data_IF_591143878230
#
_entry.id   IF_591143878230
#
_cell.length_a   1.000
_cell.length_b   1.000
_cell.length_c   1.000
_cell.angle_alpha   90.00
_cell.angle_beta   90.00
_cell.angle_gamma   90.00
#
_symmetry.space_group_name_H-M   'P 1'
#
loop_
_entity.id
_entity.type
_entity.pdbx_description
1 polymer ?
#
# COMPACT_ATOMS: atom_id res chain seq x y z
N UNK A 1 -33.31 -27.62 -25.37
CA UNK A 1 -33.27 -26.86 -26.77
C UNK A 1 -31.93 -25.21 -26.62
N UNK A 2 -30.61 -25.44 -27.50
CA UNK A 2 -29.48 -25.24 -26.91
C UNK A 2 -28.16 -25.68 -26.43
N UNK A 3 -28.01 -26.55 -26.79
CA UNK A 3 -26.81 -27.39 -26.94
C UNK A 3 -26.03 -26.93 -28.24
N UNK A 4 -24.71 -26.64 -28.36
CA UNK A 4 -24.49 -26.61 -29.85
C UNK A 4 -23.72 -25.06 -30.06
N UNK A 5 -23.14 -24.74 -29.45
CA UNK A 5 -22.20 -23.68 -29.97
C UNK A 5 -20.34 -24.80 -30.03
N UNK A 6 -20.08 -24.34 -30.91
CA UNK A 6 -18.76 -25.66 -31.25
C UNK A 6 -17.94 -25.06 -31.35
N UNK A 7 -16.84 -25.30 -30.39
CA UNK A 7 -15.27 -26.14 -30.96
C UNK A 7 -15.24 -24.96 -32.23
N UNK A 8 -14.39 -23.93 -32.29
CA UNK A 8 -13.52 -23.71 -33.33
C UNK A 8 -12.86 -22.76 -32.40
N UNK A 9 -11.25 -22.67 -31.98
CA UNK A 9 -10.09 -22.81 -32.46
C UNK A 9 -9.16 -23.47 -31.67
N UNK A 10 -8.76 -24.43 -32.60
CA UNK A 10 -7.93 -24.91 -32.34
C UNK A 10 -6.21 -24.68 -33.30
N UNK A 11 -5.35 -24.09 -32.93
CA UNK A 11 -3.70 -24.70 -32.86
C UNK A 11 -3.56 -23.85 -34.40
N UNK A 12 -3.19 -22.46 -33.76
CA UNK A 12 -2.08 -21.31 -34.49
C UNK A 12 -1.02 -21.93 -33.66
N UNK A 13 0.27 -22.19 -34.70
CA UNK A 13 1.77 -22.44 -34.42
C UNK A 13 2.29 -20.86 -33.37
N UNK A 14 2.47 -21.40 -32.17
CA UNK A 14 3.29 -20.49 -31.42
C UNK A 14 4.92 -20.48 -31.98
N UNK A 15 4.46 -18.96 -32.71
CA UNK A 15 6.29 -18.30 -32.98
C UNK A 15 6.62 -17.96 -31.66
N UNK A 16 8.30 -19.00 -31.82
CA UNK A 16 8.76 -18.68 -30.27
C UNK A 16 9.65 -17.50 -30.72
N UNK A 17 9.49 -16.53 -29.93
CA UNK A 17 10.68 -15.20 -29.45
C UNK A 17 11.00 -16.19 -28.42
N UNK A 18 12.81 -16.24 -28.89
CA UNK A 18 13.08 -16.27 -28.29
C UNK A 18 13.51 -15.89 -26.69
N UNK A 19 12.98 -15.11 -25.55
CA UNK A 19 13.48 -14.22 -24.62
C UNK A 19 14.88 -14.55 -23.69
N UNK A 20 15.58 -13.73 -24.29
CA UNK A 20 16.85 -14.02 -24.13
C UNK A 20 16.86 -13.57 -22.09
N UNK A 21 18.14 -14.43 -21.70
CA UNK A 21 18.05 -14.05 -20.29
C UNK A 21 17.84 -12.82 -19.48
N UNK A 22 16.79 -12.44 -18.98
CA UNK A 22 16.78 -11.14 -17.80
C UNK A 22 17.22 -12.03 -16.94
N UNK A 23 17.94 -11.35 -16.56
CA UNK A 23 18.62 -11.65 -15.63
C UNK A 23 18.21 -10.94 -14.27
N UNK A 24 17.11 -11.17 -13.37
CA UNK A 24 16.62 -10.43 -12.97
C UNK A 24 17.36 -10.84 -11.38
N UNK A 25 17.77 -9.26 -11.19
CA UNK A 25 18.60 -8.75 -10.22
C UNK A 25 17.99 -9.02 -8.25
N UNK A 26 18.16 -10.48 -8.12
CA UNK A 26 17.73 -10.80 -6.65
C UNK A 26 17.83 -9.66 -6.14
N UNK A 27 16.15 -9.14 -5.20
CA UNK A 27 16.01 -7.66 -4.06
C UNK A 27 17.03 -8.23 -3.11
N UNK A 28 17.32 -9.74 -2.69
CA UNK A 28 17.96 -9.99 -1.84
C UNK A 28 19.06 -10.29 -1.94
N UNK A 29 19.82 -10.00 -3.04
CA UNK A 29 21.21 -9.54 -3.33
C UNK A 29 21.98 -8.09 -3.49
N UNK A 30 20.84 -7.82 -3.99
CA UNK A 30 20.93 -5.71 -3.65
C UNK A 30 21.28 -5.65 -2.11
N UNK A 31 20.17 -6.15 -1.09
CA UNK A 31 20.51 -5.82 0.12
C UNK A 31 21.75 -6.08 0.80
N UNK A 32 22.38 -7.14 0.38
CA UNK A 32 23.56 -7.52 0.81
C UNK A 32 24.54 -6.98 0.58
N UNK A 33 24.58 -6.21 -0.62
CA UNK A 33 25.76 -5.66 -1.52
C UNK A 33 25.44 -4.55 -0.65
N UNK A 34 24.38 -3.55 -0.26
CA UNK A 34 24.52 -2.32 1.02
C UNK A 34 25.03 -2.16 1.68
N UNK A 35 24.35 -3.59 2.91
CA UNK A 35 25.31 -3.61 4.16
C UNK A 35 26.88 -4.25 4.58
N UNK A 36 27.25 -4.85 2.80
CA UNK A 36 28.50 -5.12 2.99
C UNK A 36 29.76 -4.04 2.59
N UNK A 37 29.91 -3.17 1.87
CA UNK A 37 30.43 -2.38 0.87
C UNK A 37 30.31 -0.72 1.35
N UNK A 38 31.50 -0.56 2.23
CA UNK A 38 32.02 1.02 2.10
C UNK A 38 31.64 1.28 3.55
N UNK A 39 31.76 0.49 4.58
CA UNK A 39 31.45 0.84 6.15
C UNK A 39 32.78 0.72 7.11
N UNK A 40 34.12 0.51 6.05
CA UNK A 40 35.60 0.60 7.08
C UNK A 40 36.57 1.10 6.86
N UNK A 41 35.96 2.45 6.70
CA UNK A 41 36.94 3.71 6.49
C UNK A 41 36.42 4.98 6.99
N UNK A 42 35.16 5.08 7.93
CA UNK A 42 34.16 6.36 8.37
C UNK A 42 34.79 6.19 9.81
N UNK A 43 35.64 5.16 10.94
CA UNK A 43 35.87 5.40 12.08
C UNK A 43 36.56 5.96 12.87
N UNK A 44 37.46 6.85 11.85
CA UNK A 44 38.53 7.39 12.38
C UNK A 44 38.55 9.07 12.51
N UNK A 45 38.00 9.74 11.79
CA UNK A 45 37.31 11.01 11.71
C UNK A 45 35.93 11.80 12.70
N UNK A 46 36.26 11.57 13.88
CA UNK A 46 35.31 11.88 14.67
C UNK A 46 36.14 12.99 16.38
N UNK A 47 37.21 12.76 16.20
CA UNK A 47 38.44 13.13 16.62
C UNK A 47 38.89 14.53 16.64
N UNK A 48 39.14 15.74 17.36
CA UNK A 48 39.51 16.76 17.46
C UNK A 48 39.60 17.87 15.83
N UNK A 49 38.78 18.56 16.50
CA UNK A 49 38.43 20.07 15.97
C UNK A 49 36.95 20.86 16.74
N UNK A 50 37.21 21.35 17.34
CA UNK A 50 37.70 22.62 17.88
C UNK A 50 36.72 23.90 17.41
N UNK A 51 36.55 24.48 18.84
CA UNK A 51 35.30 25.33 19.66
C UNK A 51 35.24 26.71 18.33
N UNK A 52 34.19 26.62 18.06
CA UNK A 52 33.81 28.34 17.64
C UNK A 52 32.77 28.91 18.77
N UNK A 53 33.16 29.55 18.97
CA UNK A 53 32.14 30.83 19.79
C UNK A 53 30.83 31.28 18.78
N UNK A 54 29.86 30.48 19.03
CA UNK A 54 28.51 30.94 19.00
C UNK A 54 28.01 32.34 19.50
N UNK A 55 28.51 33.71 18.72
CA UNK A 55 28.04 34.64 19.36
C UNK A 55 26.35 34.92 19.21
N UNK A 56 26.02 35.28 20.47
CA UNK A 56 25.10 35.21 20.32
C UNK A 56 24.12 36.41 19.45
N UNK A 57 22.74 36.06 18.70
CA UNK A 57 22.49 36.67 18.08
C UNK A 57 21.32 36.61 18.42
N UNK A 58 19.79 37.48 18.62
CA UNK A 58 18.74 37.91 19.05
C UNK A 58 17.78 37.41 17.65
N UNK A 59 17.84 36.36 16.81
CA UNK A 59 17.23 35.84 16.28
C UNK A 59 16.20 34.46 16.26
N UNK A 60 15.09 35.19 16.62
CA UNK A 60 14.05 33.70 17.35
C UNK A 60 13.60 33.13 15.97
N UNK A 61 14.38 31.54 15.82
CA UNK A 61 13.91 30.75 14.71
C UNK A 61 12.41 31.43 14.68
N UNK A 62 11.72 30.81 13.64
CA UNK A 62 10.19 30.81 14.19
C UNK A 62 9.88 29.49 13.74
N UNK A 63 9.23 29.00 14.68
CA UNK A 63 9.03 27.23 14.65
C UNK A 63 8.95 27.10 13.38
N UNK A 64 8.88 25.88 12.55
CA UNK A 64 8.99 25.44 11.32
C UNK A 64 7.16 24.98 11.50
N UNK A 65 6.97 26.05 10.40
CA UNK A 65 5.18 25.13 10.23
C UNK A 65 4.32 24.70 11.08
N UNK A 66 3.68 25.67 11.73
CA UNK A 66 2.82 26.11 12.39
C UNK A 66 1.20 26.26 11.08
N UNK A 67 0.51 25.14 10.82
CA UNK A 67 -0.56 24.91 10.01
C UNK A 67 -1.37 26.10 10.96
N UNK A 68 -0.78 27.23 10.91
CA UNK A 68 -1.80 28.49 11.23
C UNK A 68 -2.34 28.80 10.18
N UNK A 69 -3.77 28.44 10.05
CA UNK A 69 -4.65 28.53 8.69
C UNK A 69 -5.28 27.12 8.19
N UNK A 70 -5.35 26.20 9.47
CA UNK A 70 -6.50 25.79 9.18
C UNK A 70 -7.78 25.74 10.09
N UNK A 71 -8.75 26.36 9.00
CA UNK A 71 -10.39 26.78 9.69
C UNK A 71 -10.59 25.56 10.36
N UNK A 72 -10.99 25.73 11.54
CA UNK A 72 -11.45 24.16 12.06
C UNK A 72 -12.81 23.91 11.44
N UNK A 73 -12.28 22.94 10.20
CA UNK A 73 -13.53 22.67 10.15
C UNK A 73 -14.16 21.84 10.76
N UNK A 74 -16.11 21.66 10.28
CA UNK A 74 -16.99 20.64 11.02
C UNK A 74 -16.60 19.07 11.33
N UNK A 75 -16.08 18.94 12.31
CA UNK A 75 -15.54 17.24 12.53
C UNK A 75 -16.92 16.67 13.12
N UNK A 76 -17.15 15.12 13.21
CA UNK A 76 -17.81 15.01 13.68
C UNK A 76 -17.57 14.64 15.63
N UNK A 77 -18.38 14.75 15.79
CA UNK A 77 -18.06 14.83 17.65
C UNK A 77 -18.16 13.06 17.96
N UNK A 78 -17.85 12.48 18.87
CA UNK A 78 -17.58 10.82 18.66
C UNK A 78 -17.49 10.09 18.34
N UNK A 79 -17.56 9.20 18.74
CA UNK A 79 -16.92 7.61 18.39
C UNK A 79 -18.10 6.81 17.90
N UNK A 80 -17.81 6.25 15.89
CA UNK A 80 -19.01 5.24 15.87
C UNK A 80 -18.48 4.00 16.10
N UNK A 81 -19.43 3.17 16.70
CA UNK A 81 -20.11 1.86 16.40
C UNK A 81 -19.48 1.07 15.62
N UNK A 82 -17.97 0.69 15.33
CA UNK A 82 -17.37 0.52 13.93
C UNK A 82 -17.81 -1.53 14.11
N UNK A 83 -18.31 -2.04 15.19
CA UNK A 83 -18.47 -3.44 15.22
C UNK A 83 -19.82 -3.77 14.83
N UNK A 84 -20.94 -2.28 15.16
CA UNK A 84 -22.21 -2.84 14.50
C UNK A 84 -21.86 -2.12 12.87
N UNK A 85 -20.90 -1.18 12.74
CA UNK A 85 -20.57 -1.46 11.11
C UNK A 85 -20.02 -2.27 10.29
N UNK A 86 -19.43 -3.63 10.95
CA UNK A 86 -18.78 -4.71 10.99
C UNK A 86 -17.34 -4.56 10.07
N UNK A 87 -17.15 -3.51 10.31
CA UNK A 87 -15.93 -3.48 10.15
C UNK A 87 -14.85 -2.27 10.75
N UNK A 88 -13.83 -2.59 10.30
CA UNK A 88 -12.67 -1.03 10.98
C UNK A 88 -12.06 -0.37 10.88
N UNK A 89 -11.98 0.52 10.55
CA UNK A 89 -11.20 1.94 9.47
C UNK A 89 -9.29 1.48 9.70
N UNK A 90 -9.00 1.70 10.46
CA UNK A 90 -7.48 2.07 10.81
C UNK A 90 -7.31 -0.24 10.61
N UNK A 91 -7.65 -0.63 10.25
CA UNK A 91 -7.63 -1.92 10.26
C UNK A 91 -7.81 -2.43 9.00
N UNK A 92 -8.45 -1.44 7.98
CA UNK A 92 -8.61 -1.65 6.67
C UNK A 92 -6.96 -1.00 6.30
N UNK A 93 -6.63 0.11 6.80
CA UNK A 93 -5.11 0.43 6.29
C UNK A 93 -4.16 -0.67 5.93
N UNK A 94 -4.52 -1.65 6.25
CA UNK A 94 -3.08 -2.74 6.16
C UNK A 94 -3.71 -3.97 6.13
N UNK A 95 -4.99 -4.41 5.98
CA UNK A 95 -6.14 -5.18 5.55
C UNK A 95 -6.01 -5.56 4.05
N UNK A 96 -5.05 -6.10 3.34
CA UNK A 96 -4.57 -6.57 2.19
C UNK A 96 -5.13 -7.99 1.99
N UNK A 97 -5.69 -8.09 0.92
CA UNK A 97 -6.44 -9.52 0.41
C UNK A 97 -5.86 -9.92 -0.89
N UNK A 98 -5.08 -10.96 -0.37
CA UNK A 98 -3.88 -11.86 -1.69
C UNK A 98 -4.58 -12.38 -2.45
N UNK A 99 -5.65 -12.55 -2.51
CA UNK A 99 -6.99 -13.68 -3.46
C UNK A 99 -6.67 -15.15 -3.40
N UNK A 100 -7.10 -15.90 -3.71
CA UNK A 100 -6.90 -17.28 -3.93
C UNK A 100 -5.74 -17.24 -4.79
N UNK A 101 -4.71 -18.16 -4.62
CA UNK A 101 -3.71 -18.25 -5.64
C UNK A 101 -3.49 -19.62 -6.59
N UNK A 102 -3.18 -19.42 -7.89
CA UNK A 102 -3.20 -20.51 -8.55
C UNK A 102 -1.85 -20.76 -9.82
N UNK A 103 -1.77 -21.42 -10.80
CA UNK A 103 -0.61 -20.95 -11.81
C UNK A 103 -1.21 -21.49 -12.66
N UNK A 104 -1.26 -20.70 -13.98
CA UNK A 104 -1.43 -21.00 -15.42
C UNK A 104 -0.67 -22.18 -16.39
N UNK A 105 -1.22 -22.54 -17.25
CA UNK A 105 0.06 -23.83 -17.83
C UNK A 105 1.25 -23.03 -18.86
N UNK A 106 1.09 -21.56 -18.84
CA UNK A 106 2.14 -20.92 -19.32
C UNK A 106 3.10 -20.31 -18.04
N UNK A 107 2.96 -20.70 -16.59
CA UNK A 107 3.79 -20.25 -15.62
C UNK A 107 3.03 -19.54 -14.87
N UNK A 108 2.96 -18.33 -15.45
CA UNK A 108 1.96 -17.10 -14.69
C UNK A 108 1.02 -17.67 -13.51
N UNK A 109 1.33 -16.32 -12.33
CA UNK A 109 0.61 -16.55 -11.20
C UNK A 109 -1.07 -16.03 -11.98
N UNK A 110 -1.96 -16.32 -11.08
CA UNK A 110 -3.27 -16.53 -11.71
C UNK A 110 -4.18 -16.15 -9.82
N UNK A 111 -4.07 -14.96 -9.82
CA UNK A 111 -4.82 -14.21 -8.63
C UNK A 111 -6.90 -14.23 -8.89
N UNK A 112 -7.08 -15.16 -8.05
CA UNK A 112 -8.78 -15.19 -8.29
C UNK A 112 -9.24 -14.55 -7.05
N UNK A 113 -10.43 -13.50 -6.67
CA UNK A 113 -10.52 -12.71 -5.79
C UNK A 113 -12.30 -13.03 -5.94
N UNK A 114 -12.94 -13.06 -5.10
CA UNK A 114 -14.64 -12.95 -4.82
C UNK A 114 -14.95 -11.23 -4.27
N UNK A 115 -16.06 -10.78 -4.80
CA UNK A 115 -16.17 -9.70 -4.14
C UNK A 115 -17.73 -9.47 -4.45
N UNK A 116 -18.12 -9.24 -3.75
CA UNK A 116 -19.91 -9.20 -3.30
C UNK A 116 -20.29 -7.81 -3.48
N UNK A 117 -21.09 -7.16 -4.16
CA UNK A 117 -21.87 -5.99 -4.12
C UNK A 117 -23.15 -6.01 -3.44
N UNK A 118 -23.05 -5.09 -2.11
CA UNK A 118 -24.72 -5.16 -1.53
C UNK A 118 -24.57 -3.86 -0.78
N UNK A 119 -25.94 -3.76 -0.49
CA UNK A 119 -26.63 -2.40 0.06
C UNK A 119 -26.74 -2.75 1.60
N UNK A 120 -26.38 -2.04 2.34
CA UNK A 120 -25.82 -2.12 4.23
C UNK A 120 -25.93 -0.80 4.51
N UNK A 121 -27.01 -0.38 5.15
CA UNK A 121 -27.21 0.44 5.95
C UNK A 121 -25.63 0.84 6.95
N UNK A 122 -25.12 1.68 7.62
CA UNK A 122 -23.90 2.10 8.24
C UNK A 122 -24.39 3.34 8.50
N UNK A 123 -23.92 3.41 10.11
CA UNK A 123 -23.39 4.65 11.07
C UNK A 123 -22.31 5.82 10.45
N UNK A 124 -22.33 6.34 10.06
CA UNK A 124 -20.82 7.60 9.59
C UNK A 124 -20.75 8.34 10.57
N UNK A 125 -21.45 8.82 11.60
CA UNK A 125 -21.48 9.70 12.50
C UNK A 125 -22.29 9.11 13.70
N UNK A 126 -22.47 9.36 15.14
CA UNK A 126 -23.17 8.91 16.21
C UNK A 126 -24.24 9.66 16.05
N UNK A 127 -25.38 8.42 15.60
CA UNK A 127 -26.68 8.56 15.59
C UNK A 127 -27.26 8.74 13.49
N UNK A 128 -26.38 8.88 13.06
CA UNK A 128 -26.82 9.09 11.32
C UNK A 128 -26.15 8.19 10.76
N UNK A 129 -27.73 7.35 10.54
CA UNK A 129 -27.48 6.54 9.44
C UNK A 129 -27.27 6.63 7.77
N UNK A 130 -26.93 5.82 7.10
CA UNK A 130 -26.32 6.07 5.74
C UNK A 130 -26.64 4.94 5.09
N UNK A 131 -27.38 5.03 4.07
CA UNK A 131 -27.40 3.70 3.20
C UNK A 131 -26.73 3.46 1.88
N UNK A 132 -25.75 2.89 2.31
CA UNK A 132 -24.31 2.59 1.59
C UNK A 132 -24.12 1.47 0.66
N UNK A 133 -24.11 1.54 -0.83
CA UNK A 133 -23.49 0.78 -1.84
C UNK A 133 -21.73 0.05 -1.37
N UNK A 134 -22.15 -1.34 -0.60
CA UNK A 134 -20.31 -1.64 -0.58
C UNK A 134 -20.14 -2.85 -1.21
N UNK A 135 -18.72 -2.61 -1.52
CA UNK A 135 -17.98 -4.52 -1.78
C UNK A 135 -17.57 -5.14 -0.38
N UNK A 136 -17.84 -6.20 -0.28
CA UNK A 136 -17.84 -6.88 1.37
C UNK A 136 -18.06 -6.72 2.36
N UNK A 137 -18.94 -5.97 2.34
CA UNK A 137 -19.65 -5.04 3.66
C UNK A 137 -18.94 -3.93 4.16
N UNK A 138 -18.07 -3.46 3.22
CA UNK A 138 -17.39 -2.36 3.82
C UNK A 138 -16.77 -1.41 2.60
N UNK A 139 -16.65 0.08 3.57
CA UNK A 139 -16.61 1.06 2.60
C UNK A 139 -15.36 1.99 2.96
#
# INVERSE_FOLDING_TARGET
MIKHILQRLAGGPATGHAAGPVHAVSRRGFLRAGVGGTGLLGAAALGVAGGQDASDAPGGVPPAGAHAGMHTMPGAVGEVDHAKNGFHPTNMLTDFDGGAVSTLPNGQTLREYTIVAQNKTIEVVPGVEFAAWTFNGRV
#
